data_IF_609774343430
#
_entry.id   IF_609774343430
#
_cell.length_a   1.000
_cell.length_b   1.000
_cell.length_c   1.000
_cell.angle_alpha   90.00
_cell.angle_beta   90.00
_cell.angle_gamma   90.00
#
_symmetry.space_group_name_H-M   'P 1'
#
loop_
_entity.id
_entity.type
_entity.pdbx_description
1 polymer ?
#
# COMPACT_ATOMS: atom_id res chain seq x y z
N UNK A 1 13.88 8.35 10.61
CA UNK A 1 13.28 8.14 9.55
C UNK A 1 13.55 7.01 8.92
N UNK A 2 12.52 6.22 9.33
CA UNK A 2 13.26 4.58 8.62
C UNK A 2 13.41 4.68 7.24
N UNK A 3 14.93 4.34 6.84
CA UNK A 3 14.90 4.17 5.29
C UNK A 3 15.38 5.25 4.82
N UNK A 4 15.25 6.77 5.70
CA UNK A 4 15.90 7.96 4.70
C UNK A 4 14.93 8.11 3.15
N UNK A 5 13.71 7.45 3.13
CA UNK A 5 12.98 7.38 2.25
C UNK A 5 11.84 8.33 2.15
N UNK A 6 11.20 8.55 1.78
CA UNK A 6 9.61 9.12 1.64
C UNK A 6 8.81 7.98 0.46
N UNK A 7 7.54 8.03 0.89
CA UNK A 7 6.48 8.73 1.61
C UNK A 7 7.03 8.26 3.04
N UNK A 8 6.62 9.01 3.98
CA UNK A 8 6.23 8.69 5.78
C UNK A 8 4.40 8.65 6.18
N UNK A 9 4.05 7.53 6.78
CA UNK A 9 2.74 7.49 7.56
C UNK A 9 3.10 7.56 9.20
N UNK A 10 2.36 8.32 9.48
CA UNK A 10 2.58 8.51 10.97
C UNK A 10 1.41 8.37 11.39
N UNK A 11 0.99 7.78 12.29
CA UNK A 11 0.00 7.27 12.67
C UNK A 11 0.07 7.16 14.58
N UNK A 12 -0.50 8.06 15.22
CA UNK A 12 -0.16 7.77 17.33
C UNK A 12 1.37 7.89 17.56
N UNK A 13 2.34 8.76 16.68
CA UNK A 13 3.60 8.99 16.91
C UNK A 13 4.14 7.67 16.55
N UNK A 14 3.57 7.03 15.81
CA UNK A 14 4.09 5.30 15.14
C UNK A 14 4.53 6.02 13.54
N UNK A 15 5.81 5.48 13.41
CA UNK A 15 6.42 5.97 11.58
C UNK A 15 6.17 4.34 11.04
N UNK A 16 5.45 4.73 9.76
CA UNK A 16 5.71 3.93 8.95
C UNK A 16 6.03 4.20 7.17
N UNK A 17 6.76 2.86 6.74
CA UNK A 17 7.24 3.23 5.26
C UNK A 17 7.15 2.21 4.25
N UNK A 18 7.66 2.38 3.44
CA UNK A 18 6.98 1.70 2.23
C UNK A 18 5.66 2.11 1.76
N UNK A 19 5.32 2.80 0.36
CA UNK A 19 4.51 3.43 -0.28
C UNK A 19 3.17 2.18 -0.64
N UNK A 20 4.02 1.10 -0.86
CA UNK A 20 2.71 0.47 -1.19
C UNK A 20 1.94 -0.37 0.22
N UNK A 21 2.83 -0.66 0.90
CA UNK A 21 2.19 -1.07 2.50
C UNK A 21 1.69 -0.29 2.85
N UNK A 22 1.49 1.51 3.19
CA UNK A 22 0.81 2.17 3.43
C UNK A 22 -0.61 2.37 2.76
N UNK A 23 -0.56 2.10 1.33
CA UNK A 23 -1.12 2.05 0.55
C UNK A 23 -2.58 0.75 1.09
N UNK A 24 -2.14 -0.27 1.03
CA UNK A 24 -2.94 -1.35 1.34
C UNK A 24 -3.42 -1.21 2.53
N UNK A 25 -2.92 -0.52 3.84
CA UNK A 25 -3.05 -0.47 5.27
C UNK A 25 -4.52 0.86 4.84
N UNK A 26 -4.02 1.64 4.12
CA UNK A 26 -5.41 2.81 3.94
C UNK A 26 -6.36 1.95 3.55
N UNK A 27 -6.33 1.42 2.12
CA UNK A 27 -7.77 1.02 1.77
C UNK A 27 -8.39 0.04 1.87
N UNK A 28 -7.71 -0.90 3.05
CA UNK A 28 -7.88 -1.85 4.24
C UNK A 28 -8.95 -1.20 5.56
N UNK A 29 -8.26 -0.36 5.55
CA UNK A 29 -9.10 0.84 6.77
C UNK A 29 -10.07 1.18 6.32
N UNK A 30 -10.10 1.93 4.85
CA UNK A 30 -11.69 2.45 4.60
C UNK A 30 -12.46 1.64 3.53
N UNK A 31 -12.47 0.35 3.93
CA UNK A 31 -13.04 -0.87 3.10
C UNK A 31 -13.02 -0.87 1.76
N UNK A 32 -11.78 -0.06 1.10
CA UNK A 32 -11.54 -0.05 -0.71
C UNK A 32 -10.45 -1.19 -1.04
N UNK A 33 -10.49 -2.28 -0.58
CA UNK A 33 -9.62 -3.42 -0.25
C UNK A 33 -10.29 -4.97 -1.15
N UNK A 34 -10.87 -4.83 -1.96
CA UNK A 34 -12.04 -6.10 -2.02
C UNK A 34 -12.86 -6.33 -1.33
N UNK A 35 -13.56 -7.18 -1.27
CA UNK A 35 -14.78 -8.09 -0.49
C UNK A 35 -14.14 -9.02 -0.22
N UNK A 36 -13.21 -9.93 -1.06
CA UNK A 36 -12.60 -11.29 -0.84
C UNK A 36 -11.28 -11.06 -1.25
N UNK A 37 -10.62 -12.86 -0.67
CA UNK A 37 -9.20 -12.65 -1.38
C UNK A 37 -9.15 -12.75 -2.83
N UNK A 38 -9.80 -12.48 -3.74
CA UNK A 38 -10.02 -12.96 -5.28
C UNK A 38 -9.61 -11.34 -5.80
N UNK A 39 -10.84 -10.47 -5.53
CA UNK A 39 -10.57 -9.33 -5.71
C UNK A 39 -9.58 -8.20 -4.74
N UNK A 40 -9.36 -8.99 -3.76
CA UNK A 40 -7.84 -8.19 -3.23
C UNK A 40 -6.80 -8.58 -4.08
N UNK A 41 -6.60 -9.92 -4.45
CA UNK A 41 -5.42 -10.24 -5.35
C UNK A 41 -5.75 -9.63 -6.55
N UNK A 42 -6.16 -9.51 -7.35
CA UNK A 42 -6.34 -8.05 -8.77
C UNK A 42 -6.04 -6.77 -8.65
N UNK A 43 -6.68 -6.10 -7.21
CA UNK A 43 -6.29 -4.97 -7.04
C UNK A 43 -4.29 -5.02 -7.06
N UNK A 44 -3.90 -6.24 -6.24
CA UNK A 44 -2.83 -6.25 -5.80
C UNK A 44 -1.82 -6.57 -7.26
N UNK A 45 -2.23 -7.33 -8.25
CA UNK A 45 -1.83 -7.95 -9.32
C UNK A 45 -1.19 -6.39 -9.72
N UNK A 46 -2.81 -5.66 -10.36
CA UNK A 46 -2.72 -4.62 -11.40
C UNK A 46 -1.90 -3.32 -10.41
N UNK A 47 -1.54 -3.26 -9.34
CA UNK A 47 -0.72 -2.21 -8.75
C UNK A 47 0.75 -2.53 -9.06
N UNK A 48 1.00 -3.68 -8.70
CA UNK A 48 2.58 -4.22 -9.15
C UNK A 48 2.72 -4.90 -10.99
N UNK A 49 1.83 -5.04 -11.92
CA UNK A 49 2.00 -4.89 -13.15
C UNK A 49 2.00 -3.20 -13.59
N UNK A 50 1.57 -2.47 -12.71
CA UNK A 50 1.90 -0.99 -12.80
C UNK A 50 3.39 -0.87 -12.71
N UNK A 51 4.05 -1.50 -11.70
CA UNK A 51 5.25 -0.89 -10.78
C UNK A 51 6.50 -2.00 -12.03
N UNK A 52 5.99 -2.96 -12.56
CA UNK A 52 6.85 -3.65 -13.25
C UNK A 52 7.19 -2.75 -14.86
N UNK A 53 5.92 -2.09 -15.31
CA UNK A 53 6.19 -0.91 -16.38
C UNK A 53 7.16 0.08 -16.46
N UNK A 54 7.15 0.26 -15.06
CA UNK A 54 7.60 1.44 -14.86
C UNK A 54 9.38 1.57 -14.65
N UNK A 55 9.22 2.24 -15.78
CA UNK A 55 10.93 2.87 -16.60
C UNK A 55 11.69 4.19 -15.75
#
# INVERSE_FOLDING_TARGET
MPMGQMPLLEIDGKKYHQSKSILRYLAKKFNQYGSNDEEAFEIDATVDSMDDLRV
#
